data_IF_254588861650
#
_entry.id   IF_254588861650
#
_cell.length_a   1.000
_cell.length_b   1.000
_cell.length_c   1.000
_cell.angle_alpha   90.00
_cell.angle_beta   90.00
_cell.angle_gamma   90.00
#
_symmetry.space_group_name_H-M   'P 1'
#
loop_
_entity.id
_entity.type
_entity.pdbx_description
1 polymer ?
#
# COMPACT_ATOMS: atom_id res chain seq x y z
N UNK A 1 13.19 -15.99 -7.08
CA UNK A 1 13.80 -17.03 -7.15
C UNK A 1 15.08 -17.44 -7.49
N UNK A 2 15.78 -17.44 -6.96
CA UNK A 2 17.22 -17.82 -7.06
C UNK A 2 17.46 -19.86 -6.57
N UNK A 3 16.70 -20.76 -7.11
CA UNK A 3 16.79 -21.79 -6.93
C UNK A 3 17.25 -22.17 -8.75
N UNK A 4 18.54 -23.24 -8.41
CA UNK A 4 18.93 -23.93 -9.80
C UNK A 4 17.51 -24.65 -10.44
N UNK A 5 17.50 -25.19 -11.94
CA UNK A 5 16.95 -25.76 -12.68
C UNK A 5 17.23 -27.12 -12.43
N UNK A 6 18.58 -27.87 -11.60
CA UNK A 6 18.17 -29.01 -11.22
C UNK A 6 17.51 -29.37 -9.95
N UNK A 7 18.00 -27.88 -8.79
CA UNK A 7 17.02 -28.31 -7.15
C UNK A 7 15.56 -28.07 -7.59
N UNK A 8 15.22 -27.75 -8.35
CA UNK A 8 13.51 -27.47 -8.47
C UNK A 8 12.99 -29.12 -9.29
N UNK A 9 13.93 -29.35 -10.72
CA UNK A 9 12.94 -30.97 -10.69
C UNK A 9 13.30 -31.86 -9.36
N UNK A 10 14.60 -32.00 -8.75
CA UNK A 10 14.54 -32.59 -7.84
C UNK A 10 13.48 -32.85 -6.77
N UNK A 11 12.55 -31.46 -6.40
CA UNK A 11 11.68 -30.84 -5.48
C UNK A 11 10.39 -31.50 -6.27
N UNK A 12 10.02 -31.19 -7.48
CA UNK A 12 8.85 -31.77 -8.04
C UNK A 12 8.90 -33.35 -7.77
N UNK A 13 10.23 -34.27 -7.70
CA UNK A 13 10.48 -35.49 -8.20
C UNK A 13 10.30 -35.90 -6.79
N UNK A 14 10.55 -35.23 -5.60
CA UNK A 14 10.06 -35.48 -4.74
C UNK A 14 8.49 -35.65 -4.07
N UNK A 15 7.92 -34.42 -4.49
CA UNK A 15 6.66 -34.03 -4.04
C UNK A 15 5.76 -35.35 -4.82
N UNK A 16 5.73 -35.32 -6.26
CA UNK A 16 5.25 -36.32 -6.95
C UNK A 16 5.09 -37.92 -6.14
N UNK A 17 6.52 -38.26 -5.66
CA UNK A 17 6.84 -39.75 -5.21
C UNK A 17 5.89 -39.69 -3.92
N UNK A 18 5.94 -38.50 -3.06
CA UNK A 18 5.12 -38.79 -1.53
C UNK A 18 3.89 -38.60 -1.99
N UNK A 19 2.91 -38.09 -2.85
CA UNK A 19 1.77 -37.83 -3.60
C UNK A 19 1.48 -39.30 -4.17
N UNK A 20 1.96 -39.77 -4.71
CA UNK A 20 2.28 -41.23 -5.68
C UNK A 20 1.42 -41.03 -7.30
N UNK A 21 1.65 -39.69 -7.57
CA UNK A 21 0.88 -38.76 -8.56
C UNK A 21 2.37 -38.19 -9.47
N UNK A 22 1.70 -38.27 -10.56
CA UNK A 22 2.69 -37.61 -11.77
C UNK A 22 1.57 -36.54 -11.55
N UNK A 23 2.38 -35.00 -11.50
CA UNK A 23 1.91 -33.86 -11.28
C UNK A 23 2.18 -32.98 -12.52
N UNK A 24 3.31 -33.47 -13.29
CA UNK A 24 3.66 -32.85 -14.81
C UNK A 24 4.08 -33.74 -15.84
N UNK A 25 3.76 -33.34 -16.73
CA UNK A 25 3.82 -34.70 -18.12
C UNK A 25 5.12 -33.57 -19.14
N UNK A 26 5.46 -34.10 -19.69
CA UNK A 26 6.69 -33.75 -20.97
C UNK A 26 6.11 -34.31 -22.27
N UNK A 27 6.11 -32.88 -22.36
CA UNK A 27 5.56 -33.18 -24.06
C UNK A 27 6.35 -32.54 -25.46
N UNK A 28 6.33 -32.47 -26.72
CA UNK A 28 7.15 -32.29 -27.35
C UNK A 28 7.03 -30.61 -27.25
N UNK A 29 6.18 -29.93 -26.91
CA UNK A 29 5.43 -28.63 -26.56
C UNK A 29 6.20 -27.68 -25.20
N UNK A 30 6.94 -28.69 -24.76
CA UNK A 30 7.17 -28.02 -22.85
C UNK A 30 7.03 -29.06 -21.72
N UNK A 31 6.69 -28.09 -20.40
CA UNK A 31 6.49 -28.94 -19.36
C UNK A 31 4.55 -28.73 -19.21
N UNK A 32 3.22 -29.72 -18.86
CA UNK A 32 2.56 -29.32 -18.44
C UNK A 32 2.29 -30.09 -17.50
N UNK A 33 1.06 -29.61 -17.03
CA UNK A 33 -0.12 -29.84 -15.64
C UNK A 33 -0.47 -31.46 -16.15
N UNK A 34 -0.76 -32.78 -15.46
CA UNK A 34 -1.59 -33.63 -15.49
C UNK A 34 -2.64 -33.21 -14.91
N UNK A 35 -4.22 -33.78 -15.89
CA UNK A 35 -5.15 -33.63 -14.80
C UNK A 35 -5.43 -33.62 -13.23
N UNK A 36 -4.35 -34.33 -12.92
CA UNK A 36 -4.46 -34.62 -11.44
C UNK A 36 -3.75 -33.58 -10.85
N UNK A 37 -2.87 -33.01 -11.99
CA UNK A 37 -1.61 -31.45 -11.37
C UNK A 37 -2.56 -30.90 -11.44
N UNK A 38 -3.15 -30.67 -12.02
CA UNK A 38 -4.53 -29.17 -12.59
C UNK A 38 -4.99 -29.52 -11.11
N UNK A 39 -5.97 -30.68 -10.86
CA UNK A 39 -6.86 -30.13 -9.47
C UNK A 39 -5.59 -30.36 -8.30
N UNK A 40 -5.01 -30.78 -8.28
CA UNK A 40 -3.75 -30.46 -6.84
C UNK A 40 -3.38 -28.75 -6.99
N UNK A 41 -3.01 -28.44 -7.87
CA UNK A 41 -2.91 -26.64 -8.10
C UNK A 41 -4.28 -26.03 -7.46
N UNK A 42 -5.16 -26.42 -8.03
CA UNK A 42 -6.15 -25.52 -8.26
C UNK A 42 -6.92 -25.52 -6.46
N UNK A 43 -6.87 -26.81 -5.57
CA UNK A 43 -6.44 -26.94 -4.12
C UNK A 43 -5.63 -26.18 -3.08
N UNK A 44 -4.31 -25.85 -3.86
CA UNK A 44 -3.38 -25.74 -2.89
C UNK A 44 -3.07 -24.20 -3.30
N UNK A 45 -2.80 -23.69 -4.76
CA UNK A 45 -2.96 -22.37 -4.76
C UNK A 45 -3.10 -21.22 -4.00
N UNK A 46 -4.68 -21.54 -3.28
CA UNK A 46 -5.23 -20.58 -2.34
C UNK A 46 -4.63 -21.27 -1.04
N UNK A 47 -3.88 -21.97 -0.78
CA UNK A 47 -3.39 -22.65 0.43
C UNK A 47 -2.06 -21.35 0.32
N UNK A 48 -1.44 -21.80 -0.31
CA UNK A 48 -0.53 -20.82 -0.48
C UNK A 48 -0.55 -19.29 -0.06
N UNK A 49 -1.60 -18.90 -0.97
CA UNK A 49 -1.75 -17.70 -0.94
C UNK A 49 -2.14 -17.25 0.38
N UNK A 50 -2.97 -17.98 1.09
CA UNK A 50 -3.39 -18.09 2.58
C UNK A 50 -2.05 -17.59 3.30
N UNK A 51 -0.94 -18.73 3.33
CA UNK A 51 -0.14 -19.12 3.99
C UNK A 51 1.04 -17.32 3.58
N UNK A 52 1.07 -16.53 2.56
CA UNK A 52 1.85 -15.79 2.33
C UNK A 52 1.07 -14.09 3.01
N UNK A 53 -0.19 -14.73 3.01
CA UNK A 53 -0.99 -13.16 3.52
C UNK A 53 -0.21 -13.29 4.81
N UNK A 54 -0.80 -14.99 5.87
CA UNK A 54 -0.19 -14.28 7.18
C UNK A 54 0.96 -14.47 7.51
N UNK A 55 2.00 -14.95 6.64
CA UNK A 55 3.07 -14.39 6.67
C UNK A 55 3.67 -13.06 6.21
N UNK A 56 3.24 -12.31 5.93
CA UNK A 56 2.55 -10.83 5.63
C UNK A 56 2.28 -10.30 6.99
N UNK A 57 1.31 -10.95 8.00
CA UNK A 57 0.88 -10.15 9.23
C UNK A 57 1.99 -10.55 9.96
N UNK A 58 2.90 -11.21 9.94
CA UNK A 58 3.97 -11.54 10.77
C UNK A 58 5.59 -11.12 10.07
N UNK A 59 5.61 -10.27 9.06
CA UNK A 59 6.54 -9.89 8.40
C UNK A 59 6.44 -7.73 8.67
N UNK A 60 5.55 -7.92 8.60
CA UNK A 60 5.11 -6.23 9.32
C UNK A 60 5.54 -6.36 10.17
N UNK A 61 6.16 -5.13 10.68
CA UNK A 61 6.88 -4.46 12.12
C UNK A 61 5.77 -4.42 12.89
N UNK A 62 6.05 -5.01 14.26
CA UNK A 62 5.07 -4.85 15.47
C UNK A 62 4.35 -3.64 15.53
N UNK A 63 4.58 -2.36 14.82
CA UNK A 63 4.92 -1.08 14.78
C UNK A 63 5.15 -0.07 13.64
N UNK A 64 3.78 0.41 12.84
CA UNK A 64 4.28 0.94 12.17
C UNK A 64 4.03 2.77 12.16
N UNK A 65 5.23 3.64 11.58
CA UNK A 65 5.40 5.12 12.40
C UNK A 65 5.05 5.91 10.80
N UNK A 66 4.00 6.13 10.94
CA UNK A 66 3.28 7.28 9.93
C UNK A 66 3.14 8.81 10.68
N UNK A 67 3.85 9.37 9.90
CA UNK A 67 3.97 10.93 9.85
C UNK A 67 2.60 11.59 9.16
N UNK A 68 1.57 12.59 9.50
CA UNK A 68 0.42 13.74 8.98
C UNK A 68 0.76 14.80 9.50
N UNK A 69 0.41 16.00 8.36
CA UNK A 69 -0.06 17.24 8.92
C UNK A 69 -1.15 16.79 9.56
N UNK A 70 -1.60 18.13 10.75
CA UNK A 70 -2.72 17.69 11.58
C UNK A 70 -4.09 17.71 10.58
N UNK A 71 -4.71 18.61 9.08
CA UNK A 71 -5.42 18.22 8.53
C UNK A 71 -5.85 16.62 8.57
N UNK A 72 -4.74 16.26 7.63
CA UNK A 72 -4.26 14.78 7.43
C UNK A 72 -5.01 13.92 8.70
N UNK A 73 -3.90 13.72 9.65
CA UNK A 73 -4.22 12.83 10.90
C UNK A 73 -5.43 13.07 11.26
N UNK A 74 -5.89 14.27 11.18
CA UNK A 74 -7.49 13.91 12.44
C UNK A 74 -8.93 13.66 11.09
N UNK A 75 -8.28 13.58 10.12
CA UNK A 75 -9.81 13.88 8.46
C UNK A 75 -9.66 12.33 8.06
N UNK A 76 -8.25 12.23 7.43
CA UNK A 76 -8.20 10.58 6.87
C UNK A 76 -7.17 9.73 7.55
N UNK A 77 -6.67 9.89 8.30
CA UNK A 77 -5.90 8.65 9.60
C UNK A 77 -6.90 7.41 9.83
N UNK A 78 -7.96 8.12 10.30
CA UNK A 78 -8.91 6.80 10.97
C UNK A 78 -9.35 6.53 10.70
N UNK A 79 -9.85 6.75 9.04
CA UNK A 79 -10.28 5.72 7.81
C UNK A 79 -9.30 4.78 7.49
N UNK A 80 -8.10 5.23 7.42
CA UNK A 80 -6.73 4.44 6.80
C UNK A 80 -6.95 3.32 8.08
N UNK A 81 -6.55 3.69 9.40
CA UNK A 81 -6.25 3.06 10.03
C UNK A 81 -7.60 1.88 10.23
N UNK A 82 -8.44 1.87 10.03
CA UNK A 82 -9.75 1.09 9.78
C UNK A 82 -9.48 -0.29 9.04
N UNK A 83 -8.98 0.21 7.69
CA UNK A 83 -8.11 -0.58 6.41
C UNK A 83 -7.10 -1.34 6.61
N UNK A 84 -6.32 -1.19 7.58
CA UNK A 84 -5.00 -1.42 7.78
C UNK A 84 -5.32 -3.15 8.73
N UNK A 85 -6.40 -3.31 9.30
CA UNK A 85 -6.68 -4.67 10.51
C UNK A 85 -5.64 -4.50 11.35
N UNK A 86 -5.18 -5.46 11.80
CA UNK A 86 -4.46 -6.23 12.93
C UNK A 86 -2.74 -5.35 12.77
N UNK A 87 -2.31 -4.12 12.12
CA UNK A 87 -1.02 -3.35 11.79
C UNK A 87 -0.95 -2.34 12.77
N UNK A 88 -0.23 -2.33 13.91
CA UNK A 88 -0.59 -1.16 14.87
C UNK A 88 0.41 -0.03 14.01
N UNK A 89 -0.73 0.96 14.32
CA UNK A 89 -0.11 1.91 13.42
C UNK A 89 0.52 3.29 14.66
N UNK A 90 1.41 4.21 14.76
CA UNK A 90 1.98 4.82 15.70
C UNK A 90 1.67 6.17 14.62
N UNK A 91 0.95 6.93 15.15
CA UNK A 91 1.03 8.23 13.94
C UNK A 91 1.76 9.52 14.47
N UNK A 92 2.38 10.23 13.97
CA UNK A 92 3.05 11.42 14.56
C UNK A 92 2.61 12.30 13.51
N UNK A 93 1.77 13.42 14.38
CA UNK A 93 1.31 14.84 13.61
C UNK A 93 2.80 16.09 13.70
N UNK A 94 3.04 16.43 12.96
CA UNK A 94 3.95 17.69 12.41
C UNK A 94 3.38 18.64 12.21
N UNK A 95 3.92 19.84 12.32
CA UNK A 95 2.95 21.06 11.62
C UNK A 95 3.99 21.10 10.21
N UNK A 96 4.51 20.69 9.52
CA UNK A 96 4.87 20.54 8.40
C UNK A 96 5.72 19.80 7.76
N UNK A 97 5.28 19.87 6.45
CA UNK A 97 5.94 18.68 5.60
C UNK A 97 7.43 18.33 5.80
N UNK A 98 8.13 19.63 5.86
CA UNK A 98 9.85 19.53 5.94
C UNK A 98 10.06 18.51 7.17
N UNK A 99 9.65 18.83 8.08
CA UNK A 99 9.68 17.93 9.12
C UNK A 99 9.10 16.34 9.17
N UNK A 100 8.36 16.70 8.73
CA UNK A 100 7.96 15.20 8.56
C UNK A 100 8.92 14.25 7.61
N UNK A 101 9.05 14.80 6.19
CA UNK A 101 10.19 14.37 5.08
C UNK A 101 11.37 14.27 5.56
N UNK A 102 11.85 15.28 6.86
CA UNK A 102 13.50 14.70 7.31
C UNK A 102 13.35 13.77 8.18
N UNK A 103 12.23 13.55 9.19
CA UNK A 103 11.78 12.40 10.25
C UNK A 103 11.77 11.03 9.09
N UNK A 104 10.85 11.07 7.99
CA UNK A 104 11.18 9.73 6.59
C UNK A 104 12.80 9.30 6.49
N UNK A 105 13.41 10.73 6.23
CA UNK A 105 15.09 10.50 5.56
C UNK A 105 15.82 9.62 6.72
N UNK A 106 15.78 10.36 8.00
CA UNK A 106 16.43 10.23 9.70
C UNK A 106 15.98 8.43 9.88
N UNK A 107 14.57 8.12 9.23
CA UNK A 107 14.16 6.54 9.59
C UNK A 107 13.47 6.74 11.36
N UNK A 108 12.82 8.07 11.66
CA UNK A 108 11.83 8.06 12.69
C UNK A 108 10.48 7.97 12.05
N UNK A 109 10.35 7.81 11.13
CA UNK A 109 8.97 7.15 10.28
C UNK A 109 9.62 6.39 9.38
N UNK A 110 8.26 5.75 9.25
CA UNK A 110 8.34 4.78 7.59
C UNK A 110 7.45 5.45 6.58
N UNK A 111 6.63 6.18 6.97
CA UNK A 111 5.78 6.93 6.12
C UNK A 111 5.35 8.19 6.25
N UNK A 112 5.59 8.97 5.86
CA UNK A 112 4.48 10.27 6.00
C UNK A 112 3.62 11.01 4.62
N UNK A 113 2.44 11.15 5.30
CA UNK A 113 1.45 12.22 4.23
C UNK A 113 1.79 13.53 4.61
N UNK A 114 1.87 13.67 3.20
CA UNK A 114 2.54 15.67 3.34
C UNK A 114 1.86 16.19 2.00
N UNK A 115 1.84 17.33 2.36
CA UNK A 115 1.07 18.18 1.58
C UNK A 115 2.50 18.48 0.51
N UNK A 116 1.92 18.63 -1.15
CA UNK A 116 3.03 18.55 -2.31
C UNK A 116 4.03 19.24 -2.16
N UNK A 117 5.02 18.90 -2.72
CA UNK A 117 6.43 19.55 -2.97
C UNK A 117 7.22 19.31 -4.11
N UNK A 118 7.85 20.55 -4.82
CA UNK A 118 8.56 20.71 -5.52
C UNK A 118 9.53 19.30 -5.47
N UNK A 119 10.29 19.07 -4.53
CA UNK A 119 11.50 18.08 -4.24
C UNK A 119 10.97 16.83 -3.03
N UNK A 120 11.60 16.04 -2.89
CA UNK A 120 11.64 14.71 -1.89
C UNK A 120 13.13 14.18 -2.07
N UNK A 121 14.04 14.70 -1.88
CA UNK A 121 14.94 14.22 -2.19
C UNK A 121 15.58 13.00 -2.88
N UNK A 122 15.98 11.87 -1.89
CA UNK A 122 16.50 10.37 -2.79
C UNK A 122 14.52 9.69 -2.27
N UNK A 123 13.33 10.07 -1.44
CA UNK A 123 12.23 9.56 -1.27
C UNK A 123 11.62 8.96 -2.37
N UNK A 124 11.16 8.08 -2.16
CA UNK A 124 9.61 7.33 -2.64
C UNK A 124 8.48 8.65 -2.48
N UNK A 125 8.21 9.02 -3.31
CA UNK A 125 6.66 9.41 -2.81
C UNK A 125 5.67 9.06 -4.60
N UNK A 126 4.23 8.96 -3.78
CA UNK A 126 3.21 8.46 -4.77
C UNK A 126 2.26 10.37 -4.49
N UNK A 127 1.33 10.50 -5.20
CA UNK A 127 0.51 11.03 -5.19
C UNK A 127 -0.74 10.99 -4.73
N UNK A 128 -1.80 11.14 -4.03
CA UNK A 128 -2.41 10.05 -3.36
C UNK A 128 -4.17 10.90 -4.02
N UNK A 129 -3.99 12.28 -3.80
CA UNK A 129 -5.41 13.24 -4.37
C UNK A 129 -4.74 14.42 -4.32
N UNK A 130 -6.10 15.69 -4.95
CA UNK A 130 -6.16 16.71 -4.40
C UNK A 130 -7.29 17.02 -3.95
N UNK A 131 -7.04 18.29 -2.82
CA UNK A 131 -7.47 18.85 -2.01
C UNK A 131 -8.30 20.04 -2.47
N UNK A 132 -9.28 20.25 -2.79
CA UNK A 132 -10.02 21.74 -3.23
C UNK A 132 -10.04 22.77 -1.98
N UNK A 133 -9.16 24.34 -2.82
CA UNK A 133 -9.62 25.45 -1.50
C UNK A 133 -10.83 25.45 -1.77
N UNK A 134 -11.61 25.78 -0.72
CA UNK A 134 -13.55 26.28 -0.68
C UNK A 134 -13.19 27.69 0.43
N UNK A 135 -14.27 28.28 0.09
CA UNK A 135 -14.56 29.59 1.06
C UNK A 135 -15.77 29.66 1.72
N UNK A 136 -15.37 29.07 3.38
CA UNK A 136 -16.51 29.65 3.92
C UNK A 136 -16.86 31.35 4.19
N UNK A 137 -18.09 31.52 3.83
CA UNK A 137 -18.44 33.25 4.06
C UNK A 137 -19.55 32.49 5.11
N UNK A 138 -19.61 33.97 6.18
CA UNK A 138 -21.43 33.71 6.62
C UNK A 138 -22.56 33.54 5.80
N UNK A 139 -23.73 33.31 6.30
CA UNK A 139 -25.10 33.38 5.67
C UNK A 139 -25.34 34.27 4.39
N UNK A 140 -24.86 35.55 5.18
CA UNK A 140 -25.29 36.75 4.99
C UNK A 140 -24.52 37.83 4.05
N UNK A 141 -23.04 36.72 3.69
CA UNK A 141 -22.14 37.49 2.79
C UNK A 141 -22.34 38.10 1.37
N UNK A 142 -22.00 39.09 0.68
CA UNK A 142 -22.46 39.57 -0.66
C UNK A 142 -22.21 38.47 -1.51
N UNK A 143 -21.18 37.61 -1.61
CA UNK A 143 -20.53 36.55 -2.20
C UNK A 143 -21.26 35.03 -2.08
N UNK A 144 -22.15 34.96 -1.13
CA UNK A 144 -22.24 33.47 -0.76
C UNK A 144 -23.21 32.81 -2.20
N UNK A 145 -24.10 33.55 -2.90
CA UNK A 145 -24.51 33.17 -3.92
C UNK A 145 -23.96 32.64 -5.29
N UNK A 146 -22.51 33.46 -5.25
CA UNK A 146 -21.67 33.10 -6.04
C UNK A 146 -21.19 31.63 -5.92
N UNK A 147 -21.38 30.40 -7.35
CA UNK A 147 -20.52 29.51 -7.64
C UNK A 147 -19.41 29.57 -7.62
N UNK A 148 -18.37 30.37 -8.08
CA UNK A 148 -17.34 30.59 -8.53
C UNK A 148 -16.88 32.08 -7.51
N UNK A 149 -15.61 32.05 -7.14
CA UNK A 149 -14.85 32.95 -6.52
C UNK A 149 -13.47 33.29 -7.20
N UNK A 150 -13.33 34.68 -7.81
CA UNK A 150 -11.93 34.89 -8.16
C UNK A 150 -11.27 35.68 -6.93
N UNK A 151 -10.17 35.85 -6.96
CA UNK A 151 -8.76 36.30 -5.91
C UNK A 151 -9.25 37.53 -6.20
N UNK A 152 -10.02 38.43 -7.44
CA UNK A 152 -10.32 39.61 -7.80
C UNK A 152 -11.91 40.13 -6.20
N UNK A 153 -12.55 38.93 -6.31
CA UNK A 153 -13.39 39.18 -5.21
C UNK A 153 -13.25 39.29 -3.84
N UNK A 154 -11.86 39.15 -3.49
CA UNK A 154 -11.17 39.64 -1.98
C UNK A 154 -10.71 40.84 -2.20
N UNK A 155 -10.53 41.88 -3.32
CA UNK A 155 -10.00 42.75 -3.45
C UNK A 155 -10.87 43.63 -2.50
N UNK A 156 -12.47 44.10 -2.43
CA UNK A 156 -12.76 45.26 -2.00
C UNK A 156 -13.59 45.35 -1.04
N UNK A 157 -12.74 45.31 0.14
CA UNK A 157 -12.77 45.54 1.89
C UNK A 157 -11.52 46.35 1.53
#
# INVERSE_FOLDING_TARGET
MFVSQPALSKQISILERTLQISLFERTSKGINLTEKGKQFYARIEPLIQEVDMVLEEFVLPEEFRIGALPSISSYYLPTVMNLLGSMKLKTFVENTSDELLEKVQSGELDLAIVQDRHQYGNLKHLYLFEEPYVVALPDNHPLVDKEWLEMKDFHAE
#
